data_IF_117363450464
#
_entry.id   IF_117363450464
#
_cell.length_a   1.000
_cell.length_b   1.000
_cell.length_c   1.000
_cell.angle_alpha   90.00
_cell.angle_beta   90.00
_cell.angle_gamma   90.00
#
_symmetry.space_group_name_H-M   'P 1'
#
loop_
_entity.id
_entity.type
_entity.pdbx_description
1 polymer ?
#
# COMPACT_ATOMS: atom_id res chain seq x y z
N UNK A 1 -10.23 18.68 -4.04
CA UNK A 1 -11.50 18.64 -3.58
C UNK A 1 -12.81 18.79 -4.03
N UNK A 2 -13.02 20.11 -4.70
CA UNK A 2 -13.99 20.89 -5.17
C UNK A 2 -14.35 20.26 -6.39
N UNK A 3 -13.26 20.56 -6.77
CA UNK A 3 -13.13 20.29 -8.75
C UNK A 3 -13.63 19.10 -8.62
N UNK A 4 -12.75 17.93 -8.39
CA UNK A 4 -13.00 16.51 -8.11
C UNK A 4 -14.51 16.11 -7.74
N UNK A 5 -15.28 16.83 -6.67
CA UNK A 5 -16.95 16.80 -6.51
C UNK A 5 -17.69 17.44 -7.60
N UNK A 6 -17.19 18.76 -8.37
CA UNK A 6 -18.14 19.32 -9.26
C UNK A 6 -18.03 17.79 -10.49
N UNK A 7 -17.08 17.75 -10.90
CA UNK A 7 -16.94 16.97 -11.95
C UNK A 7 -17.44 15.38 -11.58
N UNK A 8 -17.58 15.17 -10.33
CA UNK A 8 -18.32 13.78 -10.12
C UNK A 8 -19.73 13.60 -10.67
N UNK A 9 -20.63 15.31 -9.67
CA UNK A 9 -21.41 15.58 -9.30
C UNK A 9 -22.36 15.57 -11.12
N UNK A 10 -21.46 16.26 -11.71
CA UNK A 10 -22.07 16.71 -13.03
C UNK A 10 -21.82 15.27 -14.07
N UNK A 11 -21.08 14.49 -14.06
CA UNK A 11 -20.78 12.86 -14.19
C UNK A 11 -21.96 11.89 -13.84
N UNK A 12 -22.33 12.30 -12.22
CA UNK A 12 -23.44 11.48 -11.80
C UNK A 12 -24.82 11.97 -11.96
N UNK A 13 -25.43 12.93 -12.66
CA UNK A 13 -26.31 13.96 -12.89
C UNK A 13 -27.04 13.20 -13.63
N UNK A 14 -26.62 12.38 -14.83
CA UNK A 14 -27.52 11.70 -16.03
C UNK A 14 -27.50 10.22 -15.52
N UNK A 15 -26.95 10.06 -14.19
CA UNK A 15 -26.63 8.48 -13.86
C UNK A 15 -28.29 7.63 -13.53
N UNK A 16 -28.56 6.69 -14.24
CA UNK A 16 -30.14 5.75 -13.67
C UNK A 16 -29.52 4.41 -12.35
N UNK A 17 -29.98 5.08 -11.30
CA UNK A 17 -29.63 3.88 -9.89
C UNK A 17 -30.03 2.49 -10.11
N UNK A 18 -30.88 2.01 -10.95
CA UNK A 18 -31.35 0.98 -11.61
C UNK A 18 -30.56 0.59 -12.24
N UNK A 19 -29.83 0.99 -13.55
CA UNK A 19 -29.13 0.59 -14.42
C UNK A 19 -27.98 0.29 -13.57
N UNK A 20 -27.47 0.64 -12.61
CA UNK A 20 -26.58 0.70 -12.32
C UNK A 20 -26.51 -0.93 -11.26
N UNK A 21 -27.59 -0.62 -10.42
CA UNK A 21 -28.29 -1.62 -9.44
C UNK A 21 -28.03 -3.47 -10.54
N UNK A 22 -28.30 -3.00 -11.42
CA UNK A 22 -29.05 -4.32 -12.71
C UNK A 22 -27.35 -4.38 -13.26
N UNK A 23 -26.97 -3.84 -13.61
CA UNK A 23 -25.17 -4.03 -13.86
C UNK A 23 -24.68 -4.31 -12.82
N UNK A 24 -24.87 -4.48 -11.46
CA UNK A 24 -24.10 -5.24 -9.87
C UNK A 24 -24.60 -6.27 -9.97
N UNK A 25 -25.86 -6.96 -10.27
CA UNK A 25 -26.32 -7.91 -10.46
C UNK A 25 -26.21 -8.85 -11.30
N UNK A 26 -25.63 -8.08 -12.60
CA UNK A 26 -25.01 -9.01 -14.26
C UNK A 26 -23.47 -10.02 -14.02
N UNK A 27 -23.02 -8.56 -13.23
CA UNK A 27 -21.42 -9.10 -13.01
C UNK A 27 -21.89 -11.02 -12.47
N UNK A 28 -20.77 -12.10 -12.49
CA UNK A 28 -20.22 -13.47 -12.43
C UNK A 28 -20.06 -13.06 -11.12
N UNK A 29 -20.27 -13.72 -10.15
CA UNK A 29 -19.20 -14.57 -8.76
C UNK A 29 -18.06 -14.90 -9.46
N UNK A 30 -18.02 -15.19 -10.71
CA UNK A 30 -16.45 -15.81 -10.92
C UNK A 30 -15.63 -14.62 -11.14
N UNK A 31 -15.71 -13.20 -12.07
CA UNK A 31 -15.27 -12.29 -11.90
C UNK A 31 -15.05 -11.81 -10.96
N UNK A 32 -15.82 -11.72 -9.79
CA UNK A 32 -15.72 -11.01 -8.39
C UNK A 32 -14.49 -12.04 -7.54
N UNK A 33 -14.82 -13.43 -7.65
CA UNK A 33 -13.58 -14.04 -6.78
C UNK A 33 -12.39 -14.03 -7.37
N UNK A 34 -12.37 -13.96 -9.12
CA UNK A 34 -10.87 -13.85 -9.77
C UNK A 34 -10.00 -12.37 -9.41
N UNK A 35 -10.97 -11.36 -9.33
CA UNK A 35 -10.66 -9.78 -8.90
C UNK A 35 -10.30 -9.93 -7.28
N UNK A 36 -11.11 -10.24 -6.90
CA UNK A 36 -10.67 -10.87 -4.76
C UNK A 36 -9.37 -11.39 -5.30
N UNK A 37 -9.05 -12.02 -5.71
CA UNK A 37 -7.54 -12.84 -6.03
C UNK A 37 -6.83 -12.28 -6.30
N UNK A 38 -6.42 -11.14 -7.32
CA UNK A 38 -5.78 -10.16 -7.66
C UNK A 38 -5.45 -9.46 -6.46
N UNK A 39 -6.59 -9.05 -6.47
CA UNK A 39 -6.45 -8.06 -4.88
C UNK A 39 -5.08 -8.42 -3.81
N UNK A 40 -5.60 -9.24 -3.25
CA UNK A 40 -4.78 -10.81 -2.09
C UNK A 40 -3.44 -10.52 -3.01
N UNK A 41 -3.13 -10.88 -4.09
CA UNK A 41 -1.93 -10.65 -4.53
C UNK A 41 -1.43 -9.22 -4.45
N UNK A 42 -1.93 -8.00 -4.84
CA UNK A 42 -1.76 -6.72 -4.53
C UNK A 42 -1.19 -6.55 -3.03
N UNK A 43 -2.09 -7.34 -1.92
CA UNK A 43 -1.89 -7.09 -0.73
C UNK A 43 -0.46 -7.77 -0.15
N UNK A 44 -0.60 -8.98 -0.90
CA UNK A 44 0.83 -9.90 -0.59
C UNK A 44 2.04 -8.95 -1.37
N UNK A 45 2.02 -8.26 -2.05
CA UNK A 45 3.14 -7.33 -2.42
C UNK A 45 3.36 -6.20 -1.62
N UNK A 46 1.98 -5.88 -1.40
CA UNK A 46 2.05 -4.25 -0.44
C UNK A 46 3.17 -5.25 0.94
N UNK A 47 2.53 -6.16 1.84
CA UNK A 47 3.31 -6.94 2.58
C UNK A 47 4.89 -7.08 2.47
N UNK A 48 5.60 -6.83 1.72
CA UNK A 48 7.08 -6.71 1.42
C UNK A 48 7.52 -5.21 1.31
N UNK A 49 6.90 -4.26 0.89
CA UNK A 49 6.84 -2.85 1.44
C UNK A 49 7.60 -1.91 3.11
N UNK A 50 7.01 -3.02 3.84
CA UNK A 50 8.18 -2.98 5.23
C UNK A 50 8.52 -3.86 5.59
N UNK A 51 8.59 -4.91 4.94
CA UNK A 51 9.42 -5.84 5.18
C UNK A 51 11.07 -5.66 4.15
N UNK A 52 11.12 -4.94 3.51
CA UNK A 52 12.34 -4.60 2.65
C UNK A 52 12.55 -3.22 3.38
N UNK A 53 11.54 -2.45 3.49
CA UNK A 53 12.22 -1.13 4.60
C UNK A 53 12.63 -1.48 5.65
N UNK A 54 12.67 -2.26 6.78
CA UNK A 54 13.12 -2.74 8.61
C UNK A 54 14.60 -3.78 7.40
N UNK A 55 14.55 -4.20 6.57
CA UNK A 55 15.85 -4.80 6.52
C UNK A 55 17.08 -3.55 5.56
N UNK A 56 16.27 -2.79 5.07
CA UNK A 56 16.74 -1.36 4.26
C UNK A 56 17.66 -0.53 5.65
N UNK A 57 16.73 -0.37 6.97
CA UNK A 57 17.59 0.54 7.77
C UNK A 57 17.95 -0.54 9.06
N UNK A 58 18.17 -1.80 8.66
CA UNK A 58 19.33 -2.54 9.86
C UNK A 58 17.93 -3.08 10.96
N UNK A 59 17.19 -3.09 10.51
CA UNK A 59 16.10 -3.96 11.95
C UNK A 59 15.85 -5.79 11.14
N UNK A 60 16.42 -6.30 10.81
CA UNK A 60 16.50 -7.74 10.47
C UNK A 60 15.50 -8.36 11.47
N UNK A 61 16.12 -7.94 12.77
CA UNK A 61 15.36 -8.93 13.63
C UNK A 61 13.31 -9.02 14.23
N UNK A 62 12.84 -8.06 13.14
CA UNK A 62 11.08 -7.92 13.27
C UNK A 62 11.66 -9.26 12.20
N UNK A 63 10.51 -9.86 12.33
CA UNK A 63 9.85 -11.17 11.61
C UNK A 63 9.03 -10.76 10.19
N UNK A 64 8.68 -11.14 9.49
CA UNK A 64 8.12 -11.16 8.10
C UNK A 64 6.64 -11.17 8.48
N UNK A 65 6.06 -12.06 9.54
CA UNK A 65 4.74 -12.11 9.62
C UNK A 65 4.22 -10.42 10.66
N UNK A 66 5.28 -9.90 11.10
CA UNK A 66 4.88 -8.37 12.11
C UNK A 66 4.85 -7.45 10.97
N UNK A 67 6.35 -7.60 9.82
CA UNK A 67 6.36 -6.55 8.67
C UNK A 67 4.65 -6.54 7.93
N UNK A 68 4.31 -7.84 7.78
CA UNK A 68 3.46 -7.84 6.85
C UNK A 68 1.83 -7.41 7.50
N UNK A 69 1.54 -7.98 9.25
CA UNK A 69 0.81 -7.20 9.68
C UNK A 69 0.84 -5.90 9.79
N UNK A 70 1.94 -4.99 10.08
CA UNK A 70 2.39 -3.53 10.18
C UNK A 70 2.25 -2.93 8.76
N UNK A 71 1.92 -3.52 7.59
CA UNK A 71 2.29 -3.21 6.44
C UNK A 71 0.37 -3.08 5.76
N UNK A 72 0.14 -4.36 6.18
CA UNK A 72 -1.33 -4.54 5.30
C UNK A 72 -2.16 -3.74 6.53
N UNK A 73 -2.11 -3.46 7.83
CA UNK A 73 -3.01 -2.83 9.03
C UNK A 73 -2.77 -0.99 8.72
N UNK A 74 -1.57 -0.97 7.98
CA UNK A 74 -1.21 0.91 8.04
C UNK A 74 -1.90 1.03 6.65
N UNK A 75 -1.54 0.44 5.97
CA UNK A 75 -2.07 0.75 4.30
C UNK A 75 -3.54 0.65 3.89
N UNK A 76 -3.68 -0.10 4.77
CA UNK A 76 -5.73 -0.48 4.57
C UNK A 76 -6.28 0.88 5.47
N UNK A 77 -5.81 1.10 6.84
CA UNK A 77 -6.38 2.36 7.40
C UNK A 77 -6.05 3.75 6.86
N UNK A 78 -4.86 3.90 6.80
CA UNK A 78 -4.37 4.99 6.16
C UNK A 78 -5.10 5.48 4.64
N UNK A 79 -4.72 4.40 4.09
CA UNK A 79 -5.99 4.47 2.51
C UNK A 79 -7.31 4.96 2.50
N UNK A 80 -7.79 4.35 3.66
CA UNK A 80 -9.11 4.38 3.83
C UNK A 80 -9.61 5.75 4.83
N UNK A 81 -9.17 6.19 5.78
CA UNK A 81 -8.93 7.65 7.14
C UNK A 81 -8.57 8.66 5.57
N UNK A 82 -7.94 8.45 4.86
CA UNK A 82 -6.87 9.83 4.40
C UNK A 82 -5.83 10.14 5.18
N UNK A 83 -4.70 11.26 4.60
CA UNK A 83 -3.81 11.88 5.29
C UNK A 83 -2.90 10.02 5.58
N UNK A 84 -2.49 9.31 4.89
CA UNK A 84 -2.04 8.04 4.84
C UNK A 84 -0.87 8.30 5.60
N UNK A 85 0.14 9.26 5.09
CA UNK A 85 0.91 9.10 5.90
C UNK A 85 1.63 8.68 7.20
N UNK A 86 0.65 10.04 8.03
CA UNK A 86 0.64 10.07 9.42
C UNK A 86 -0.66 8.80 10.38
N UNK A 87 -0.96 8.33 9.50
CA UNK A 87 -2.09 7.41 9.81
C UNK A 87 -1.91 6.02 9.82
N UNK A 88 -1.09 6.00 8.54
CA UNK A 88 0.16 4.56 8.79
C UNK A 88 1.31 4.75 9.73
N UNK A 89 1.45 6.14 9.70
CA UNK A 89 2.76 6.22 10.88
C UNK A 89 2.52 5.60 12.03
N UNK A 90 1.33 6.35 12.65
CA UNK A 90 0.99 5.96 13.72
C UNK A 90 0.37 4.59 14.22
N UNK A 91 0.24 3.68 13.30
CA UNK A 91 -0.16 2.53 13.23
C UNK A 91 0.96 1.61 13.44
N UNK A 92 1.98 1.93 12.74
CA UNK A 92 3.68 1.56 12.35
C UNK A 92 4.48 1.59 13.66
N UNK A 93 3.96 2.93 14.32
CA UNK A 93 4.69 3.30 15.63
C UNK A 93 4.22 2.25 17.13
N UNK A 94 2.87 1.97 16.82
CA UNK A 94 2.08 1.07 17.86
C UNK A 94 2.59 -0.27 18.20
N UNK A 95 2.49 -0.65 16.55
CA UNK A 95 2.91 -2.23 16.17
C UNK A 95 4.45 -2.39 16.74
N UNK A 96 5.57 -1.26 16.42
CA UNK A 96 6.95 -1.59 15.85
C UNK A 96 7.50 -1.51 17.46
N UNK A 97 6.66 -0.67 18.10
CA UNK A 97 7.12 0.26 19.73
C UNK A 97 7.22 -1.20 20.27
N UNK A 98 6.66 -2.56 20.23
CA UNK A 98 7.05 -3.77 20.86
C UNK A 98 8.16 -4.11 20.57
N UNK A 99 8.75 -4.14 19.03
CA UNK A 99 10.32 -4.56 18.71
C UNK A 99 11.48 -3.51 19.11
N UNK A 100 10.35 -2.51 20.22
CA UNK A 100 12.14 -1.81 20.17
C UNK A 100 12.25 -0.68 19.10
N UNK A 101 11.36 -0.04 18.24
CA UNK A 101 11.72 0.78 17.15
C UNK A 101 11.09 1.92 17.55
N UNK A 102 12.61 3.21 17.82
CA UNK A 102 11.91 4.47 18.11
C UNK A 102 11.02 5.05 16.51
N UNK A 103 10.11 6.15 17.16
CA UNK A 103 10.03 7.24 15.84
C UNK A 103 10.86 7.50 14.73
N UNK A 104 11.99 7.68 14.99
CA UNK A 104 13.22 7.64 14.03
C UNK A 104 12.85 6.65 12.67
N UNK A 105 12.95 5.01 13.42
CA UNK A 105 12.59 3.98 12.76
C UNK A 105 11.48 3.99 11.64
N UNK A 106 10.43 4.81 12.29
CA UNK A 106 9.61 4.71 11.98
C UNK A 106 9.25 5.96 10.55
N UNK A 107 9.78 6.83 10.66
CA UNK A 107 10.20 7.82 9.81
C UNK A 107 10.99 7.57 8.74
N UNK A 108 11.84 6.35 8.95
CA UNK A 108 12.82 6.01 7.93
C UNK A 108 11.99 4.75 7.29
N UNK A 109 11.79 3.88 7.71
CA UNK A 109 10.16 3.49 7.08
C UNK A 109 9.13 3.52 6.10
N UNK A 110 8.54 4.79 7.09
CA UNK A 110 7.84 5.52 5.71
C UNK A 110 8.74 5.97 4.52
N UNK A 111 10.01 6.71 4.61
CA UNK A 111 10.87 7.53 3.38
C UNK A 111 10.81 6.21 2.64
N UNK A 112 11.42 4.90 3.28
CA UNK A 112 11.73 3.63 2.13
C UNK A 112 10.61 3.12 1.71
N UNK A 113 9.33 2.82 2.07
CA UNK A 113 8.25 2.69 1.65
C UNK A 113 7.57 3.19 0.51
N UNK A 114 7.88 4.80 0.81
CA UNK A 114 7.17 6.13 0.01
C UNK A 114 8.37 5.78 -1.66
N UNK A 115 9.21 5.60 -1.26
CA UNK A 115 10.11 5.38 -2.15
C UNK A 115 10.08 4.43 -3.28
N UNK A 116 9.60 3.13 -2.80
CA UNK A 116 9.50 1.82 -3.03
C UNK A 116 7.83 2.29 -4.02
N UNK A 117 7.23 3.33 -3.22
CA UNK A 117 5.62 3.22 -3.66
C UNK A 117 5.92 4.25 -5.39
N UNK A 118 6.50 5.15 -4.86
CA UNK A 118 7.04 6.34 -6.25
C UNK A 118 7.71 5.55 -7.36
N UNK A 119 9.13 4.92 -7.15
CA UNK A 119 9.57 3.90 -8.00
C UNK A 119 8.78 3.45 -8.67
N UNK A 120 7.97 2.28 -8.20
CA UNK A 120 6.65 1.41 -8.97
C UNK A 120 5.86 2.44 -9.75
N UNK A 121 5.56 3.25 -9.37
CA UNK A 121 4.42 3.82 -10.18
C UNK A 121 5.24 4.79 -11.52
N UNK A 122 6.10 5.56 -11.18
CA UNK A 122 7.41 6.02 -12.39
C UNK A 122 7.61 5.07 -13.05
N UNK A 123 7.66 3.77 -12.64
CA UNK A 123 8.19 2.61 -13.73
C UNK A 123 7.25 2.34 -14.63
N UNK A 124 5.83 2.02 -13.82
CA UNK A 124 4.39 1.56 -14.31
C UNK A 124 4.23 2.65 -15.28
N UNK A 125 3.66 3.67 -14.90
CA UNK A 125 3.64 5.16 -15.84
C UNK A 125 4.33 5.46 -16.85
N UNK A 126 5.98 5.10 -16.07
CA UNK A 126 6.96 5.63 -17.75
C UNK A 126 6.76 4.59 -19.09
N UNK A 127 6.63 3.15 -18.45
CA UNK A 127 6.49 2.37 -19.59
C UNK A 127 5.42 2.47 -20.13
N UNK A 128 4.47 2.71 -19.26
CA UNK A 128 2.92 2.55 -19.84
C UNK A 128 2.39 3.70 -21.03
N UNK A 129 3.25 4.96 -20.52
CA UNK A 129 3.27 6.26 -21.28
C UNK A 129 3.95 6.26 -22.21
N UNK A 130 5.09 5.55 -22.70
CA UNK A 130 5.77 5.34 -23.46
C UNK A 130 5.42 4.46 -24.58
N UNK A 131 4.69 3.45 -24.11
CA UNK A 131 3.93 2.28 -25.60
C UNK A 131 2.87 3.01 -25.47
N UNK A 132 1.72 3.17 -24.83
CA UNK A 132 0.82 4.01 -24.77
C UNK A 132 -0.09 5.58 -24.37
N UNK A 133 0.88 6.59 -24.89
CA UNK A 133 0.32 7.63 -24.32
C UNK A 133 -0.86 8.43 -24.54
N UNK A 134 -2.06 8.14 -25.58
CA UNK A 134 -2.77 8.49 -25.52
C UNK A 134 -4.04 7.71 -24.52
N UNK A 135 -3.62 6.89 -24.02
CA UNK A 135 -3.72 6.48 -22.46
C UNK A 135 -4.30 7.65 -21.52
N UNK A 136 -2.65 8.34 -21.46
CA UNK A 136 -2.99 9.39 -20.40
C UNK A 136 -3.70 10.43 -20.87
N UNK A 137 -3.45 10.78 -22.41
CA UNK A 137 -3.95 12.05 -22.47
C UNK A 137 -5.82 11.89 -22.32
N UNK A 138 -6.11 10.59 -22.53
CA UNK A 138 -7.70 10.73 -21.69
C UNK A 138 -7.95 11.27 -20.70
N UNK A 139 -7.34 10.92 -19.74
CA UNK A 139 -7.16 11.29 -17.82
C UNK A 139 -6.37 12.97 -17.95
N UNK A 140 -5.01 13.43 -18.51
CA UNK A 140 -4.71 14.82 -18.29
C UNK A 140 -4.82 15.88 -19.23
N UNK A 141 -5.86 15.54 -20.59
CA UNK A 141 -5.66 16.25 -21.33
C UNK A 141 -4.51 16.45 -22.37
N UNK A 142 -3.43 16.18 -22.17
CA UNK A 142 -2.01 16.89 -22.50
C UNK A 142 -1.85 16.05 -24.14
N UNK A 143 -1.38 16.60 -25.01
CA UNK A 143 -1.17 15.69 -26.45
C UNK A 143 -0.06 14.15 -25.95
N UNK A 144 -0.50 13.54 -26.96
CA UNK A 144 -0.09 11.80 -26.89
C UNK A 144 1.43 12.23 -26.47
N UNK A 145 2.29 12.94 -27.62
CA UNK A 145 3.82 13.51 -27.41
C UNK A 145 4.28 13.89 -25.92
N UNK A 146 3.70 14.65 -25.87
CA UNK A 146 3.76 15.33 -24.28
C UNK A 146 4.25 14.00 -23.69
N UNK A 147 2.87 13.29 -23.15
CA UNK A 147 3.01 12.35 -22.19
C UNK A 147 4.22 11.05 -22.68
N UNK A 148 4.30 10.68 -23.55
CA UNK A 148 5.68 9.46 -24.43
C UNK A 148 6.93 10.45 -23.92
N UNK A 149 7.18 11.69 -23.95
CA UNK A 149 8.46 12.30 -23.44
C UNK A 149 8.51 12.42 -21.44
N UNK A 150 7.08 12.47 -21.15
CA UNK A 150 7.34 12.39 -19.59
C UNK A 150 7.92 11.25 -19.25
N UNK A 151 6.91 9.83 -19.72
CA UNK A 151 7.19 8.32 -19.50
C UNK A 151 8.88 8.14 -19.72
N UNK A 152 9.25 8.53 -21.10
CA UNK A 152 10.59 8.17 -21.41
C UNK A 152 11.43 8.92 -20.16
N UNK A 153 11.17 10.09 -20.05
CA UNK A 153 11.98 11.30 -19.11
C UNK A 153 12.12 10.12 -18.23
N UNK A 154 10.99 9.77 -17.20
CA UNK A 154 10.61 8.86 -15.82
C UNK A 154 11.45 7.77 -15.61
N UNK A 155 11.63 7.19 -17.31
CA UNK A 155 12.79 6.00 -17.03
C UNK A 155 13.75 5.93 -17.01
N UNK A 156 14.32 7.14 -17.90
CA UNK A 156 15.61 7.72 -17.73
C UNK A 156 16.38 8.08 -16.17
N UNK A 157 15.20 8.76 -15.57
CA UNK A 157 15.35 9.40 -14.05
C UNK A 157 16.37 7.84 -13.04
N UNK A 158 14.83 6.90 -13.40
CA UNK A 158 14.96 5.56 -12.99
C UNK A 158 16.18 5.03 -13.05
N UNK A 159 16.75 4.82 -14.21
CA UNK A 159 18.05 4.17 -15.01
C UNK A 159 19.16 5.34 -14.39
N UNK A 160 19.52 6.50 -14.67
CA UNK A 160 20.11 6.84 -13.39
C UNK A 160 19.94 7.20 -12.25
N UNK A 161 19.07 6.88 -11.69
CA UNK A 161 19.19 6.33 -10.28
C UNK A 161 19.66 5.14 -9.70
N UNK A 162 19.68 3.87 -10.82
CA UNK A 162 20.28 2.76 -10.53
C UNK A 162 21.81 2.63 -11.10
N UNK A 163 21.86 3.57 -12.31
CA UNK A 163 23.51 3.65 -11.73
C UNK A 163 24.37 4.98 -11.26
N UNK A 164 23.67 5.28 -10.43
CA UNK A 164 24.16 6.43 -9.49
C UNK A 164 24.16 5.52 -7.88
N UNK A 165 23.38 4.35 -7.88
CA UNK A 165 23.52 3.69 -6.79
C UNK A 165 24.81 2.73 -6.87
N UNK A 166 25.12 2.50 -8.33
CA UNK A 166 26.14 1.14 -8.65
C UNK A 166 27.27 1.48 -7.90
N UNK A 167 27.97 2.85 -7.89
CA UNK A 167 29.50 2.66 -7.30
C UNK A 167 29.32 2.28 -5.97
N UNK A 168 28.79 2.92 -5.15
CA UNK A 168 29.15 2.69 -3.44
C UNK A 168 27.51 2.75 -2.78
N UNK A 169 27.65 2.35 -1.69
CA UNK A 169 26.40 2.57 -0.56
C UNK A 169 26.29 3.73 -0.48
N UNK A 170 25.08 4.48 -0.94
CA UNK A 170 24.69 5.95 -0.28
C UNK A 170 23.78 6.16 0.90
N UNK A 171 24.61 7.10 1.45
CA UNK A 171 23.65 7.70 2.53
C UNK A 171 23.16 8.83 2.69
N UNK A 172 21.89 8.89 3.10
CA UNK A 172 21.43 10.27 3.18
C UNK A 172 20.67 10.80 4.13
N UNK A 173 21.04 12.22 4.89
CA UNK A 173 20.80 12.58 6.33
C UNK A 173 22.30 12.92 6.65
N UNK A 174 21.45 13.49 8.07
CA UNK A 174 22.89 14.25 8.39
C UNK A 174 22.94 13.57 10.31
N UNK A 175 23.94 13.44 10.88
CA UNK A 175 23.88 12.89 12.08
C UNK A 175 22.93 12.02 12.65
N UNK A 176 22.35 11.73 13.73
CA UNK A 176 20.95 11.03 14.06
C UNK A 176 20.47 10.32 12.99
N UNK A 177 20.04 11.47 11.87
CA UNK A 177 19.01 10.86 10.41
C UNK A 177 19.65 10.69 9.37
N UNK A 178 20.67 9.16 9.81
CA UNK A 178 21.18 8.58 7.96
C UNK A 178 20.09 7.42 7.91
N UNK A 179 19.95 7.44 6.22
CA UNK A 179 19.20 6.57 6.05
C UNK A 179 20.24 5.59 4.93
N UNK A 180 20.68 4.41 5.04
CA UNK A 180 21.23 3.95 3.42
C UNK A 180 20.51 3.43 2.34
N UNK A 181 20.73 4.15 1.60
CA UNK A 181 19.86 4.07 -0.16
C UNK A 181 19.75 2.16 0.24
N UNK A 182 19.04 1.89 -0.50
CA UNK A 182 18.87 0.31 -0.81
C UNK A 182 19.55 0.08 -2.08
N UNK A 183 21.11 -1.14 -1.86
CA UNK A 183 21.31 -1.43 -3.00
C UNK A 183 20.28 -1.29 -4.41
N UNK A 184 21.02 -1.09 -5.79
CA UNK A 184 20.42 -1.64 -6.83
C UNK A 184 19.78 -2.96 -7.06
N UNK A 185 20.53 -4.23 -6.66
CA UNK A 185 19.44 -5.15 -6.55
C UNK A 185 18.21 -4.96 -6.10
N UNK A 186 18.50 -4.10 -4.79
CA UNK A 186 17.10 -4.43 -3.87
C UNK A 186 15.99 -3.90 -4.20
N UNK A 187 16.25 -2.44 -4.92
CA UNK A 187 16.19 -1.03 -5.60
C UNK A 187 15.04 -2.05 -6.81
N UNK A 188 15.85 -3.11 -7.89
CA UNK A 188 15.24 -3.30 -9.19
C UNK A 188 13.99 -4.50 -8.14
N UNK A 189 14.30 -4.86 -7.19
CA UNK A 189 13.29 -5.72 -6.07
C UNK A 189 11.92 -4.81 -5.77
N UNK A 190 11.95 -4.09 -5.38
CA UNK A 190 11.39 -2.62 -4.99
C UNK A 190 10.69 -2.27 -5.90
N UNK A 191 10.81 -1.82 -7.08
CA UNK A 191 10.36 -1.75 -8.27
C UNK A 191 9.53 -2.68 -8.59
N UNK A 192 9.88 -4.22 -9.04
CA UNK A 192 9.17 -5.24 -9.28
C UNK A 192 7.84 -5.57 -8.45
N UNK A 193 8.20 -5.40 -6.79
CA UNK A 193 7.11 -5.16 -5.97
C UNK A 193 6.36 -4.29 -6.11
N UNK A 194 6.47 -2.94 -6.53
CA UNK A 194 5.66 -1.91 -6.86
C UNK A 194 4.48 -2.02 -8.52
N UNK A 195 5.20 -2.96 -9.22
CA UNK A 195 4.65 -2.91 -10.29
C UNK A 195 4.02 -4.03 -10.33
N UNK A 196 3.85 -5.59 -9.23
CA UNK A 196 3.42 -6.56 -9.02
C UNK A 196 1.82 -5.53 -8.34
N UNK A 197 2.04 -4.85 -7.67
CA UNK A 197 1.31 -4.26 -6.46
C UNK A 197 0.43 -3.48 -7.82
N UNK A 198 0.53 -2.85 -7.97
CA UNK A 198 0.21 -2.06 -9.02
C UNK A 198 -1.02 -2.47 -10.54
N UNK A 199 0.19 -3.36 -11.24
CA UNK A 199 -0.53 -4.52 -12.13
C UNK A 199 -1.55 -5.14 -11.45
N UNK A 200 -1.55 -6.14 -10.32
CA UNK A 200 -2.52 -6.44 -9.48
C UNK A 200 -3.59 -6.07 -9.21
N UNK A 201 -4.01 -4.72 -8.89
CA UNK A 201 -5.05 -3.46 -8.86
C UNK A 201 -5.79 -3.37 -9.90
N UNK A 202 -4.79 -2.92 -11.23
CA UNK A 202 -4.81 -2.87 -12.38
C UNK A 202 -5.65 -4.09 -13.16
N UNK A 203 -5.34 -5.49 -12.86
CA UNK A 203 -5.83 -6.28 -13.24
C UNK A 203 -7.24 -7.07 -12.87
N UNK A 204 -7.00 -6.49 -11.35
CA UNK A 204 -8.48 -6.93 -10.67
C UNK A 204 -9.31 -5.70 -11.40
N UNK A 205 -9.51 -5.30 -11.44
CA UNK A 205 -10.43 -3.83 -12.32
C UNK A 205 -10.49 -4.24 -14.12
N UNK A 206 -9.54 -4.44 -14.68
CA UNK A 206 -9.77 -5.08 -16.01
C UNK A 206 -10.37 -6.32 -15.73
N UNK A 207 -10.89 -7.22 -14.85
CA UNK A 207 -11.60 -8.24 -15.02
C UNK A 207 -12.71 -8.37 -14.68
N UNK A 208 -13.09 -7.13 -13.76
CA UNK A 208 -14.32 -6.51 -13.60
C UNK A 208 -14.85 -5.00 -14.69
N UNK A 209 -14.26 -5.18 -15.76
CA UNK A 209 -14.99 -4.13 -16.83
C UNK A 209 -16.09 -5.26 -17.66
N UNK A 210 -16.70 -4.31 -18.07
CA UNK A 210 -17.72 -5.04 -19.58
C UNK A 210 -16.12 -5.80 -20.29
N UNK A 211 -16.57 -7.00 -21.11
CA UNK A 211 -15.48 -7.39 -21.90
C UNK A 211 -16.16 -6.86 -23.00
N UNK A 212 -17.08 -5.56 -23.30
CA UNK A 212 -17.33 -4.61 -24.87
C UNK A 212 -17.33 -3.36 -24.43
N UNK A 213 -16.83 -2.23 -25.08
CA UNK A 213 -15.86 -2.08 -25.93
C UNK A 213 -14.20 -2.88 -25.13
N UNK A 214 -13.90 -3.75 -26.22
CA UNK A 214 -12.07 -4.53 -25.43
C UNK A 214 -11.12 -2.81 -25.54
N UNK A 215 -10.81 -3.37 -24.66
CA UNK A 215 -9.82 -2.32 -23.97
C UNK A 215 -8.24 -2.87 -23.46
N UNK A 216 -7.36 -2.30 -24.52
CA UNK A 216 -5.95 -2.96 -23.92
C UNK A 216 -5.58 -2.79 -22.48
N UNK A 217 -4.88 -3.92 -21.98
CA UNK A 217 -4.56 -3.96 -20.71
C UNK A 217 -3.34 -2.98 -20.57
N UNK A 218 -2.46 -2.31 -20.98
CA UNK A 218 -1.55 -1.36 -21.02
C UNK A 218 -2.34 -0.19 -20.95
N UNK A 219 -2.93 -0.01 -21.68
CA UNK A 219 -4.03 1.33 -21.65
C UNK A 219 -5.28 1.56 -20.14
N UNK A 220 -5.13 0.42 -19.98
CA UNK A 220 -6.45 0.38 -18.40
C UNK A 220 -5.17 0.51 -17.07
N UNK A 221 -4.24 -0.18 -17.47
CA UNK A 221 -3.12 0.22 -16.28
C UNK A 221 -2.60 1.80 -16.38
N UNK A 222 -2.74 2.16 -17.65
CA UNK A 222 -1.78 3.64 -17.30
C UNK A 222 -2.88 4.94 -16.43
N UNK A 223 -4.32 4.37 -16.94
CA UNK A 223 -5.93 5.16 -16.81
C UNK A 223 -5.78 4.90 -15.55
N UNK A 224 -6.09 3.63 -14.84
CA UNK A 224 -6.38 3.26 -13.33
C UNK A 224 -4.94 3.73 -12.47
N UNK A 225 -3.45 3.98 -13.01
CA UNK A 225 -2.45 4.33 -12.07
C UNK A 225 -2.61 5.50 -12.13
N UNK A 226 -3.07 6.58 -12.93
CA UNK A 226 -2.99 7.88 -13.22
C UNK A 226 -4.17 8.15 -11.91
N UNK A 227 -5.22 7.08 -12.05
CA UNK A 227 -6.38 7.74 -11.23
C UNK A 227 -6.27 7.45 -10.20
N UNK A 228 -5.46 6.38 -9.62
CA UNK A 228 -4.67 6.11 -8.06
C UNK A 228 -3.97 7.14 -7.62
N UNK A 229 -3.04 7.56 -8.00
CA UNK A 229 -2.31 8.43 -7.59
C UNK A 229 -2.64 9.75 -7.88
N UNK A 230 -3.85 10.55 -8.60
CA UNK A 230 -4.95 11.69 -8.45
C UNK A 230 -5.52 11.32 -7.13
N UNK A 231 -6.02 10.28 -7.00
CA UNK A 231 -6.40 9.82 -5.46
C UNK A 231 -5.95 10.16 -4.29
N UNK A 232 -4.97 9.79 -4.22
CA UNK A 232 -3.63 9.89 -3.53
C UNK A 232 -3.04 11.39 -3.11
N UNK A 233 -3.20 12.19 -4.08
CA UNK A 233 -2.91 13.28 -4.51
C UNK A 233 -4.04 14.45 -3.64
N UNK A 234 -5.10 13.70 -3.95
CA UNK A 234 -6.09 14.37 -2.97
C UNK A 234 -6.55 14.56 -2.35
N UNK A 235 -5.59 13.66 -1.38
CA UNK A 235 -5.60 13.46 0.26
C UNK A 235 -7.78 13.20 0.33
N UNK A 236 -8.23 12.72 -0.26
CA UNK A 236 -9.48 12.37 -0.30
C UNK A 236 -10.16 10.85 0.59
N UNK A 237 -10.28 10.82 1.74
CA UNK A 237 -10.91 9.83 2.24
C UNK A 237 -10.78 8.92 1.36
N UNK A 238 -10.24 7.40 1.43
CA UNK A 238 -10.43 6.66 0.72
C UNK A 238 -10.42 6.53 -1.11
N UNK A 239 -9.90 8.39 -1.22
CA UNK A 239 -9.82 8.49 -2.47
C UNK A 239 -11.08 8.91 -3.39
N UNK A 240 -12.45 9.03 -2.78
CA UNK A 240 -14.09 9.12 -3.07
C UNK A 240 -14.01 10.12 -3.81
N UNK A 241 -14.97 9.83 -4.78
CA UNK A 241 -15.27 10.03 -5.85
C UNK A 241 -14.19 10.85 -6.94
N UNK A 242 -12.61 10.57 -6.72
CA UNK A 242 -11.52 11.02 -7.95
C UNK A 242 -11.21 9.91 -8.54
N UNK A 243 -11.11 8.32 -7.71
CA UNK A 243 -10.98 7.28 -8.62
C UNK A 243 -11.62 7.58 -9.91
N UNK A 244 -13.16 7.58 -9.04
CA UNK A 244 -14.52 7.55 -9.97
C UNK A 244 -14.56 8.44 -11.32
N UNK A 245 -14.15 9.33 -11.08
CA UNK A 245 -14.05 10.49 -12.48
C UNK A 245 -13.30 10.66 -13.10
N UNK A 246 -11.98 10.03 -12.58
CA UNK A 246 -10.62 9.85 -13.23
C UNK A 246 -11.02 8.62 -14.33
N UNK A 247 -11.74 7.25 -13.92
CA UNK A 247 -11.67 6.31 -14.38
C UNK A 247 -12.78 6.67 -15.73
N UNK A 248 -14.25 7.43 -15.37
CA UNK A 248 -15.19 7.86 -16.21
C UNK A 248 -14.59 8.84 -17.34
N UNK A 249 -13.59 9.47 -17.00
CA UNK A 249 -12.93 10.25 -17.80
C UNK A 249 -12.10 9.76 -18.89
N UNK A 250 -11.56 8.72 -18.07
CA UNK A 250 -10.39 7.94 -18.57
C UNK A 250 -10.70 7.05 -19.99
N UNK A 251 -12.15 6.56 -19.85
CA UNK A 251 -12.73 5.28 -20.42
C UNK A 251 -14.25 5.78 -20.53
N UNK A 252 -14.19 6.48 -21.28
CA UNK A 252 -14.93 7.28 -22.48
C UNK A 252 -16.00 6.25 -23.36
N UNK A 253 -15.61 5.20 -23.58
CA UNK A 253 -16.00 4.04 -24.72
C UNK A 253 -17.06 2.99 -23.63
N UNK A 254 -17.33 3.19 -22.49
CA UNK A 254 -17.76 2.77 -21.61
C UNK A 254 -18.99 3.27 -20.93
N UNK A 255 -20.00 2.00 -20.78
CA UNK A 255 -21.46 3.22 -20.51
C UNK A 255 -21.27 3.25 -18.73
N UNK A 256 -21.53 4.40 -18.62
CA UNK A 256 -20.83 5.00 -17.04
C UNK A 256 -21.58 3.94 -16.08
N UNK A 257 -23.00 3.14 -16.02
CA UNK A 257 -23.77 3.21 -15.05
C UNK A 257 -23.15 1.29 -15.45
N UNK A 258 -22.30 0.72 -16.32
CA UNK A 258 -21.79 -0.48 -16.50
C UNK A 258 -20.43 0.28 -15.52
N UNK A 259 -19.11 1.07 -16.08
CA UNK A 259 -18.10 1.31 -15.46
C UNK A 259 -18.31 1.58 -13.39
N UNK A 260 -19.31 2.51 -13.59
CA UNK A 260 -19.81 2.26 -11.99
C UNK A 260 -19.75 1.35 -11.31
N UNK A 261 -20.66 0.14 -11.78
CA UNK A 261 -20.92 -1.00 -11.25
C UNK A 261 -19.79 -1.68 -10.70
N UNK A 262 -18.76 -1.96 -11.84
CA UNK A 262 -17.28 -2.48 -11.61
C UNK A 262 -16.61 -1.52 -10.50
N UNK A 263 -16.55 -0.33 -10.80
CA UNK A 263 -15.99 0.66 -9.97
C UNK A 263 -16.32 0.09 -8.27
N UNK A 264 -17.84 0.20 -7.83
CA UNK A 264 -17.81 -0.20 -6.89
C UNK A 264 -18.18 -1.81 -5.93
N UNK A 265 -17.78 -2.38 -7.22
CA UNK A 265 -17.02 -4.01 -6.75
C UNK A 265 -15.57 -3.96 -7.00
N UNK A 266 -14.66 -3.12 -7.15
CA UNK A 266 -13.29 -3.05 -7.24
C UNK A 266 -12.85 -2.21 -5.77
N UNK A 267 -14.09 -1.45 -5.44
CA UNK A 267 -14.08 -0.62 -4.09
C UNK A 267 -14.54 -1.26 -3.07
N UNK A 268 -15.21 -2.33 -3.20
CA UNK A 268 -15.41 -3.14 -1.83
C UNK A 268 -14.82 -4.17 -2.19
N UNK A 269 -13.87 -4.62 -2.83
CA UNK A 269 -13.37 -5.31 -2.63
C UNK A 269 -11.53 -5.31 -2.21
N UNK A 270 -11.17 -3.72 -2.50
CA UNK A 270 -10.08 -3.13 -2.25
C UNK A 270 -10.34 -2.47 -1.52
N UNK A 271 -11.33 -2.04 -0.73
CA UNK A 271 -10.92 -0.86 0.45
C UNK A 271 -12.19 -1.53 1.29
N UNK A 272 -12.79 -1.98 1.45
CA UNK A 272 -13.88 -1.90 2.31
C UNK A 272 -13.80 -3.53 3.09
N UNK A 273 -13.91 -4.03 2.36
CA UNK A 273 -13.06 -5.87 2.63
C UNK A 273 -12.02 -5.50 3.62
N UNK A 274 -10.98 -5.49 2.54
CA UNK A 274 -9.11 -5.31 3.68
C UNK A 274 -9.71 -4.46 5.33
N UNK A 275 -10.06 -3.15 5.19
CA UNK A 275 -10.38 -2.32 6.28
C UNK A 275 -11.96 -3.32 7.53
N UNK A 276 -12.13 -3.93 6.91
CA UNK A 276 -13.74 -4.57 7.73
C UNK A 276 -12.52 -5.83 8.44
N UNK A 277 -11.35 -6.34 7.51
CA UNK A 277 -10.49 -7.30 8.23
C UNK A 277 -9.45 -7.03 9.27
N UNK A 278 -9.09 -6.08 8.97
CA UNK A 278 -7.95 -4.80 9.65
C UNK A 278 -8.40 -4.62 10.84
N UNK A 279 -10.02 -3.79 10.79
CA UNK A 279 -10.91 -3.78 11.86
C UNK A 279 -10.78 -4.57 13.02
N UNK A 280 -11.30 -5.75 12.60
CA UNK A 280 -11.36 -7.02 13.14
C UNK A 280 -10.79 -7.87 13.79
N UNK A 281 -9.21 -8.17 13.36
CA UNK A 281 -8.14 -7.88 13.73
C UNK A 281 -7.20 -7.11 14.72
N UNK A 282 -7.77 -5.94 14.68
CA UNK A 282 -7.60 -5.05 16.06
C UNK A 282 -8.55 -5.28 16.70
N UNK A 283 -9.54 -4.81 16.27
CA UNK A 283 -10.81 -5.17 17.53
C UNK A 283 -10.56 -6.48 18.52
N UNK A 284 -10.40 -7.42 17.90
CA UNK A 284 -10.25 -9.35 19.00
C UNK A 284 -8.67 -8.87 19.27
N UNK A 285 -7.84 -8.32 18.57
CA UNK A 285 -7.04 -8.11 19.46
C UNK A 285 -6.50 -7.03 21.02
N UNK A 286 -7.38 -5.88 21.33
CA UNK A 286 -7.74 -5.05 21.74
C UNK A 286 -8.46 -5.90 23.19
N UNK A 287 -9.84 -6.15 22.49
CA UNK A 287 -10.85 -7.47 23.36
C UNK A 287 -9.55 -8.52 24.07
N UNK A 288 -9.14 -9.22 23.23
CA UNK A 288 -7.92 -10.48 24.40
C UNK A 288 -7.05 -9.90 25.29
N UNK A 289 -6.52 -8.26 24.90
CA UNK A 289 -5.49 -7.71 25.54
C UNK A 289 -6.26 -7.14 27.25
N UNK A 290 -7.68 -6.94 27.04
CA UNK A 290 -8.72 -6.14 27.84
C UNK A 290 -8.90 -7.41 28.91
N UNK A 291 -9.11 -8.71 28.33
CA UNK A 291 -9.52 -9.45 29.35
C UNK A 291 -8.41 -9.95 29.96
N UNK A 292 -6.99 -10.09 29.79
CA UNK A 292 -5.62 -10.35 30.48
C UNK A 292 -5.74 -9.42 31.50
N UNK A 293 -5.91 -8.27 31.41
CA UNK A 293 -5.57 -7.37 32.03
C UNK A 293 -7.21 -7.58 33.19
N UNK A 294 -7.98 -7.63 33.24
CA UNK A 294 -9.38 -8.20 33.74
C UNK A 294 -9.29 -9.24 34.51
N UNK A 295 -8.32 -10.27 33.84
CA UNK A 295 -7.83 -11.57 34.86
C UNK A 295 -6.80 -11.41 35.73
N UNK A 296 -6.28 -10.52 35.62
CA UNK A 296 -4.76 -10.33 36.54
C UNK A 296 -5.06 -8.81 37.77
N UNK A 297 -6.04 -8.44 37.15
CA UNK A 297 -6.92 -7.71 38.47
C UNK A 297 -7.78 -8.13 39.58
N UNK A 298 -8.44 -9.44 38.90
CA UNK A 298 -9.28 -10.30 39.81
C UNK A 298 -7.84 -11.22 40.72
N UNK A 299 -6.85 -10.92 40.44
CA UNK A 299 -5.65 -11.56 41.44
C UNK A 299 -4.84 -10.85 42.76
N UNK A 300 -5.47 -9.56 42.65
CA UNK A 300 -4.70 -8.88 43.77
C UNK A 300 -3.56 -8.29 43.56
N UNK A 301 -2.68 -7.94 42.53
CA UNK A 301 -1.39 -7.27 42.63
C UNK A 301 -0.93 -6.29 41.77
N UNK A 302 -1.60 -5.26 41.96
CA UNK A 302 -2.06 -3.88 41.76
C UNK A 302 -0.11 -3.30 41.69
N UNK A 303 0.55 -3.86 42.28
CA UNK A 303 2.15 -3.10 42.01
C UNK A 303 3.41 -3.78 41.09
N UNK A 304 2.44 -5.02 40.74
CA UNK A 304 3.07 -5.52 39.12
C UNK A 304 3.00 -5.36 37.97
N UNK A 305 1.56 -4.66 38.02
CA UNK A 305 0.81 -4.55 36.90
C UNK A 305 2.10 -3.28 35.89
N UNK A 306 2.78 -2.31 36.69
CA UNK A 306 3.02 -1.43 35.34
C UNK A 306 4.75 -1.63 35.02
N UNK A 307 5.32 -3.17 35.64
CA UNK A 307 6.83 -3.31 34.81
C UNK A 307 5.93 -4.63 34.17
N UNK A 308 5.29 -5.32 34.64
CA UNK A 308 4.45 -6.27 33.38
C UNK A 308 3.74 -6.03 32.38
N UNK A 309 3.32 -4.48 31.90
CA UNK A 309 2.30 -4.00 30.96
C UNK A 309 3.51 -3.88 29.76
N UNK A 310 5.17 -3.63 29.80
CA UNK A 310 5.91 -3.56 28.79
C UNK A 310 5.98 -4.84 27.99
N UNK A 311 6.62 -5.80 29.30
CA UNK A 311 7.14 -7.17 28.89
C UNK A 311 5.91 -7.93 28.07
N UNK A 312 4.68 -7.82 29.09
CA UNK A 312 3.27 -8.98 28.01
C UNK A 312 2.74 -8.15 26.85
N UNK A 313 3.20 -7.07 26.92
CA UNK A 313 2.41 -6.50 25.66
C UNK A 313 3.26 -7.24 24.13
N UNK A 314 4.95 -7.62 24.87
CA UNK A 314 5.76 -7.92 23.89
C UNK A 314 5.43 -9.68 23.93
N UNK A 315 5.34 -10.17 24.81
CA UNK A 315 4.65 -11.79 24.73
C UNK A 315 3.33 -12.02 24.20
N UNK A 316 2.23 -11.41 24.59
CA UNK A 316 1.16 -11.70 24.13
C UNK A 316 0.25 -11.16 22.85
N UNK A 317 1.21 -10.58 21.62
CA UNK A 317 1.18 -10.36 20.14
C UNK A 317 1.43 -11.67 19.21
N UNK A 318 2.59 -12.01 20.03
CA UNK A 318 3.50 -12.88 19.28
C UNK A 318 4.05 -14.22 20.08
N UNK A 319 3.49 -14.56 21.12
CA UNK A 319 4.05 -15.73 21.47
C UNK A 319 5.16 -15.89 22.45
N UNK A 320 5.46 -16.71 23.17
CA UNK A 320 6.27 -16.93 23.79
C UNK A 320 7.67 -17.53 22.93
N UNK A 321 7.40 -18.24 21.46
CA UNK A 321 8.06 -18.32 20.38
C UNK A 321 8.82 -17.65 19.82
N UNK A 322 8.83 -16.24 20.22
CA UNK A 322 9.44 -15.37 19.37
C UNK A 322 10.21 -14.24 20.09
N UNK A 323 10.28 -14.23 21.40
CA UNK A 323 11.07 -14.01 23.03
C UNK A 323 12.27 -14.62 22.21
N UNK A 324 12.73 -15.83 22.02
CA UNK A 324 13.68 -17.32 22.03
C UNK A 324 14.35 -16.74 20.87
N UNK A 325 13.58 -16.44 19.70
CA UNK A 325 14.48 -16.05 18.14
C UNK A 325 15.35 -14.63 18.92
N UNK A 326 14.78 -13.60 19.57
CA UNK A 326 15.76 -12.42 19.50
C UNK A 326 16.78 -12.79 20.44
N UNK A 327 16.74 -13.64 21.35
CA UNK A 327 17.98 -13.78 22.58
C UNK A 327 18.97 -14.36 21.82
N UNK A 328 18.68 -15.08 20.53
CA UNK A 328 19.59 -16.25 19.68
C UNK A 328 20.27 -15.13 19.09
N UNK A 329 19.52 -14.33 18.14
CA UNK A 329 20.46 -13.49 16.80
C UNK A 329 21.65 -12.54 18.41
N UNK A 330 20.86 -12.11 19.12
CA UNK A 330 21.79 -11.38 20.25
C UNK A 330 23.01 -12.14 20.95
N UNK A 331 23.05 -13.08 21.36
CA UNK A 331 24.27 -14.52 21.45
C UNK A 331 24.83 -14.18 20.27
N UNK A 332 24.36 -14.65 19.09
CA UNK A 332 25.91 -15.01 18.50
C UNK A 332 26.17 -13.66 18.13
N UNK A 333 26.34 -12.58 18.09
CA UNK A 333 26.52 -10.89 17.36
C UNK A 333 27.42 -10.65 18.79
N UNK A 334 27.48 -11.23 20.01
CA UNK A 334 28.25 -10.76 21.44
C UNK A 334 29.39 -12.19 20.66
N UNK A 335 29.02 -13.19 20.31
CA UNK A 335 30.24 -14.31 20.46
C UNK A 335 31.24 -13.66 19.63
N UNK A 336 31.07 -12.99 17.95
CA UNK A 336 31.38 -12.88 17.29
C UNK A 336 32.75 -11.31 17.61
N UNK A 337 32.30 -10.40 18.14
CA UNK A 337 32.63 -9.60 19.12
C UNK A 337 34.37 -9.75 19.58
N UNK A 338 34.24 -11.08 20.14
CA UNK A 338 35.02 -11.36 21.22
C UNK A 338 36.12 -12.73 21.13
N UNK A 339 36.07 -12.58 19.70
CA UNK A 339 37.37 -13.58 18.68
C UNK A 339 38.19 -12.81 17.68
N UNK A 340 38.43 -11.40 18.00
CA UNK A 340 39.74 -10.66 17.32
C UNK A 340 40.56 -10.02 18.82
#
# INVERSE_FOLDING_TARGET
MAIAAVTLAQLLRDIEIDKVVAALRSKSIREVLIAGVFVAIGFVALSFYDFFALRTIGRDAVPYRVAAFASFTSYTIGHNLGATVFTAGVIRLRIYSAWGLSVVDIVKIAFVTGLTFWLGNAFVLGGGMAYAPAAASAVNQLPPWINRLIGISGLVVIFGYLLWLLPRPRVIGRSDWQIVLPSPRLTLVQIGIGVLDLGAGAMAMYVLLPPQPAIDFITLLVIFVTAILLGFLSHAPGSLGVIEAAMLVGLPQFAKEELLASLLIFRFLYFVLPVSFAALFLGVRELWLLGQTASNLGDGNARQLWKTRSSDCKRAIWGSAWARQRNRVHERNHSETHSD
#
